data_IF_550189316754
#
_entry.id   IF_550189316754
#
_cell.length_a   1.000
_cell.length_b   1.000
_cell.length_c   1.000
_cell.angle_alpha   90.00
_cell.angle_beta   90.00
_cell.angle_gamma   90.00
#
_symmetry.space_group_name_H-M   'P 1'
#
loop_
_entity.id
_entity.type
_entity.pdbx_description
1 polymer ?
#
# COMPACT_ATOMS: atom_id res chain seq x y z
N UNK A 1 6.17 9.08 3.31
CA UNK A 1 5.66 10.34 2.84
C UNK A 1 4.24 10.76 2.83
N UNK A 2 4.28 12.41 3.16
CA UNK A 2 2.91 12.32 3.35
C UNK A 2 2.65 12.91 1.57
N UNK A 3 1.29 13.06 1.44
CA UNK A 3 0.64 12.94 -0.57
C UNK A 3 -0.32 14.34 -0.29
N UNK A 4 -1.11 14.99 -1.27
CA UNK A 4 -1.84 15.86 -1.28
C UNK A 4 -2.93 15.33 -0.42
N UNK A 5 -3.54 14.13 -0.54
CA UNK A 5 -4.46 13.43 -0.17
C UNK A 5 -4.09 13.00 1.28
N UNK A 6 -4.82 13.62 2.48
CA UNK A 6 -4.45 13.02 3.78
C UNK A 6 -5.05 11.70 4.13
N UNK A 7 -5.62 11.14 2.95
CA UNK A 7 -5.84 9.55 3.23
C UNK A 7 -4.70 8.46 2.26
N UNK A 8 -3.87 9.17 1.87
CA UNK A 8 -2.89 8.50 1.13
C UNK A 8 -1.78 8.62 1.61
N UNK A 9 -0.84 7.82 1.72
CA UNK A 9 0.54 8.03 2.22
C UNK A 9 1.47 7.07 1.15
N UNK A 10 2.73 7.61 0.84
CA UNK A 10 3.73 7.34 0.26
C UNK A 10 4.84 6.22 0.89
N UNK A 11 5.37 4.93 0.73
CA UNK A 11 5.89 4.83 1.47
C UNK A 11 7.44 4.17 0.52
N UNK A 12 8.69 4.18 1.20
CA UNK A 12 9.79 4.41 0.16
C UNK A 12 10.99 3.13 0.92
N UNK A 13 10.30 2.25 0.42
CA UNK A 13 11.24 0.77 1.01
C UNK A 13 12.30 0.48 0.24
N UNK A 14 12.61 1.62 -0.18
CA UNK A 14 14.40 1.71 -0.63
C UNK A 14 15.23 0.51 -1.77
N UNK A 15 13.63 0.05 -2.51
CA UNK A 15 14.14 -1.14 -3.13
C UNK A 15 13.11 -0.72 -4.77
N UNK A 16 13.41 -1.41 -5.50
CA UNK A 16 12.36 -1.36 -6.78
C UNK A 16 11.39 -2.24 -6.75
N UNK A 17 10.04 -2.06 -6.73
CA UNK A 17 8.87 -2.43 -6.32
C UNK A 17 8.23 -3.01 -8.46
N UNK A 18 8.09 -2.27 -8.76
CA UNK A 18 7.63 -2.32 -10.17
C UNK A 18 8.25 -2.10 -11.34
N UNK A 19 8.19 -2.51 -12.41
CA UNK A 19 9.01 -1.91 -13.86
C UNK A 19 7.55 -1.32 -13.80
N UNK A 20 6.30 -1.34 -13.86
CA UNK A 20 5.60 -0.63 -14.58
C UNK A 20 4.68 -0.38 -13.44
N UNK A 21 4.54 0.94 -13.25
CA UNK A 21 3.12 1.62 -12.44
C UNK A 21 2.07 0.66 -12.38
N UNK A 22 1.42 -0.27 -10.98
CA UNK A 22 0.21 -0.40 -11.11
C UNK A 22 -0.65 -0.12 -10.16
N UNK A 23 -2.17 0.04 -10.17
CA UNK A 23 -2.80 0.27 -9.47
C UNK A 23 -3.79 -0.63 -9.25
N UNK A 24 -3.94 -0.88 -7.99
CA UNK A 24 -4.46 -2.24 -7.39
C UNK A 24 -6.17 -1.37 -6.82
N UNK A 25 -7.46 -2.05 -7.47
CA UNK A 25 -8.86 -1.03 -6.79
C UNK A 25 -9.28 -1.85 -5.45
N UNK A 26 -9.29 -3.21 -6.02
CA UNK A 26 -9.41 -4.46 -4.85
C UNK A 26 -8.85 -5.22 -4.73
N UNK A 27 -9.35 -6.18 -3.84
CA UNK A 27 -8.32 -7.32 -2.82
C UNK A 27 -8.14 -7.80 -3.69
N UNK A 28 -9.49 -8.29 -4.99
CA UNK A 28 -9.02 -9.32 -6.01
C UNK A 28 -8.17 -9.13 -7.09
N UNK A 29 -7.85 -8.26 -7.54
CA UNK A 29 -6.86 -7.64 -8.57
C UNK A 29 -5.61 -8.23 -7.49
N UNK A 30 -5.81 -7.22 -6.63
CA UNK A 30 -4.68 -7.32 -6.15
C UNK A 30 -3.84 -8.55 -6.01
N UNK A 31 -4.74 -9.74 -5.43
CA UNK A 31 -4.16 -11.25 -5.08
C UNK A 31 -3.99 -11.83 -6.17
N UNK A 32 -4.56 -10.76 -7.45
CA UNK A 32 -3.90 -11.98 -9.02
C UNK A 32 -2.55 -11.68 -9.47
N UNK A 33 -2.20 -10.20 -8.84
CA UNK A 33 -0.79 -9.43 -9.68
C UNK A 33 0.12 -9.55 -8.77
N UNK A 34 -0.03 -9.62 -7.46
CA UNK A 34 0.78 -9.36 -6.23
C UNK A 34 1.30 -9.93 -5.09
N UNK A 35 1.12 -10.85 -4.97
CA UNK A 35 1.38 -10.72 -3.21
C UNK A 35 1.76 -10.11 -1.97
N UNK A 36 2.46 -8.82 -1.88
CA UNK A 36 2.69 -7.95 -1.85
C UNK A 36 1.01 -7.18 -1.58
N UNK A 37 0.63 -6.71 -2.60
CA UNK A 37 -0.18 -5.81 -2.70
C UNK A 37 -1.87 -6.61 -1.66
N UNK A 38 -1.74 -7.85 -2.09
CA UNK A 38 -3.06 -8.87 -1.52
C UNK A 38 -2.80 -8.40 0.27
N UNK A 39 -1.31 -8.43 0.85
CA UNK A 39 -0.97 -8.80 1.92
C UNK A 39 -1.36 -7.30 2.51
N UNK A 40 -1.27 -6.33 1.53
CA UNK A 40 -1.54 -5.13 2.11
C UNK A 40 -2.93 -4.80 1.77
N UNK A 41 -3.61 -5.41 1.10
CA UNK A 41 -5.39 -5.28 1.22
C UNK A 41 -6.15 -5.97 2.36
N UNK A 42 -5.00 -6.74 3.15
CA UNK A 42 -5.77 -7.83 3.94
C UNK A 42 -5.60 -7.14 5.39
N UNK A 43 -5.49 -5.97 5.09
CA UNK A 43 -5.09 -4.88 6.62
C UNK A 43 -6.63 -3.91 6.67
N UNK A 44 -7.29 -4.32 7.48
CA UNK A 44 -8.44 -3.45 7.38
C UNK A 44 -8.51 -2.31 7.03
N UNK A 45 -9.67 -1.39 6.41
CA UNK A 45 -9.76 -0.10 6.16
C UNK A 45 -9.01 0.42 4.84
N UNK A 46 -8.35 -0.67 4.15
CA UNK A 46 -7.59 -0.01 3.03
C UNK A 46 -8.25 0.29 1.76
N UNK A 47 -8.42 1.53 1.32
CA UNK A 47 -9.06 1.88 -0.43
C UNK A 47 -8.30 1.30 -1.10
N UNK A 48 -7.06 1.90 -1.22
CA UNK A 48 -5.99 1.21 -2.56
C UNK A 48 -4.97 1.31 -2.51
N UNK A 49 -4.55 0.80 -3.13
CA UNK A 49 -2.59 0.59 -3.39
C UNK A 49 -2.43 0.91 -4.83
N UNK A 50 -1.66 1.61 -5.01
CA UNK A 50 -0.57 2.01 -6.05
C UNK A 50 1.05 1.36 -5.73
N UNK A 51 1.24 1.31 -7.21
CA UNK A 51 2.81 0.55 -7.10
C UNK A 51 3.51 1.16 -7.96
N UNK A 52 4.15 1.97 -7.53
CA UNK A 52 5.42 2.76 -8.58
C UNK A 52 6.47 1.80 -9.02
N UNK A 53 7.50 2.62 -9.50
CA UNK A 53 8.63 1.89 -10.02
C UNK A 53 9.62 1.77 -8.03
N UNK A 54 9.72 2.50 -7.29
CA UNK A 54 10.31 2.74 -6.51
C UNK A 54 9.99 2.80 -4.78
N UNK A 55 8.45 3.20 -4.72
CA UNK A 55 7.56 3.37 -4.18
C UNK A 55 5.97 2.74 -3.87
N UNK A 56 5.56 2.80 -2.77
CA UNK A 56 4.03 2.60 -2.69
C UNK A 56 2.93 3.15 -2.22
N UNK A 57 2.19 3.77 -2.92
CA UNK A 57 0.85 4.53 -2.00
C UNK A 57 -0.18 3.83 -1.64
N UNK A 58 -0.60 3.66 -0.40
CA UNK A 58 -1.42 3.35 0.63
C UNK A 58 -2.80 4.23 0.61
N UNK A 59 -4.19 4.09 -0.01
CA UNK A 59 -5.04 4.98 0.44
C UNK A 59 -6.29 4.06 1.33
N UNK A 60 -6.50 4.99 2.53
CA UNK A 60 -7.05 4.26 3.58
C UNK A 60 -8.46 4.72 3.54
N UNK A 61 -9.19 4.53 4.06
CA UNK A 61 -10.62 5.20 3.95
C UNK A 61 -10.85 6.45 5.32
N UNK A 62 -11.91 7.05 5.53
CA UNK A 62 -11.78 8.52 5.80
C UNK A 62 -11.67 8.25 7.33
N UNK A 63 -12.48 6.99 7.82
CA UNK A 63 -12.44 6.40 9.46
C UNK A 63 -11.46 6.79 10.15
N UNK A 64 -10.39 6.28 9.08
CA UNK A 64 -9.04 5.30 9.44
C UNK A 64 -8.18 6.17 9.85
N UNK A 65 -7.46 5.91 10.98
CA UNK A 65 -6.15 6.60 11.88
C UNK A 65 -4.86 5.83 11.07
N UNK A 66 -4.09 6.29 10.52
CA UNK A 66 -2.69 5.93 10.25
C UNK A 66 -2.21 5.42 11.34
N UNK A 67 -2.10 6.05 12.71
CA UNK A 67 -1.87 5.69 13.79
C UNK A 67 -1.30 4.53 13.90
N UNK A 68 -2.68 3.74 13.55
CA UNK A 68 -2.89 2.43 14.01
C UNK A 68 -1.99 1.65 12.53
N UNK A 69 -2.70 2.04 11.02
CA UNK A 69 -2.41 1.55 9.96
C UNK A 69 -0.66 1.59 9.78
N UNK A 70 -0.41 2.64 9.75
CA UNK A 70 1.30 2.37 9.00
C UNK A 70 1.97 1.79 9.72
N UNK A 71 1.92 1.32 10.90
CA UNK A 71 2.78 0.26 11.77
C UNK A 71 2.55 -1.04 11.19
N UNK A 72 1.43 -1.58 10.63
CA UNK A 72 1.13 -2.82 10.20
C UNK A 72 1.64 -2.48 8.47
N UNK A 73 0.98 -2.32 8.11
CA UNK A 73 1.83 -1.83 6.87
C UNK A 73 3.04 -1.76 6.48
N UNK A 74 3.81 -0.93 7.49
CA UNK A 74 5.41 -1.01 7.38
C UNK A 74 5.98 -2.42 7.49
N UNK A 75 5.23 -3.49 8.20
CA UNK A 75 5.67 -4.55 8.90
C UNK A 75 5.11 -5.37 7.95
N UNK A 76 4.32 -5.83 6.92
CA UNK A 76 4.01 -5.91 5.61
C UNK A 76 4.86 -5.95 4.75
N UNK A 77 5.40 -5.07 4.61
CA UNK A 77 6.54 -4.46 3.36
C UNK A 77 7.82 -5.17 3.73
N UNK A 78 8.34 -4.71 5.30
CA UNK A 78 9.53 -5.26 5.90
C UNK A 78 9.47 -6.94 5.71
N UNK A 79 8.17 -7.39 6.61
CA UNK A 79 8.04 -9.14 6.05
C UNK A 79 8.30 -9.71 4.26
N UNK A 80 8.02 -8.76 3.74
CA UNK A 80 7.63 -9.24 2.29
C UNK A 80 9.42 -9.09 1.67
N UNK A 81 10.14 -8.23 2.03
CA UNK A 81 11.52 -7.81 1.35
C UNK A 81 12.04 -8.44 2.95
#
# INVERSE_FOLDING_TARGET
EETPNPNAIKFLPGMEISIDPIFFNNFDEARAKSSLAAKIYSINDIKAVFFGADFITVTKIDKSDWKLLKPEILMVIMDHF
#
